data_IF_790058318733
#
_entry.id   IF_790058318733
#
_cell.length_a   1.000
_cell.length_b   1.000
_cell.length_c   1.000
_cell.angle_alpha   90.00
_cell.angle_beta   90.00
_cell.angle_gamma   90.00
#
_symmetry.space_group_name_H-M   'P 1'
#
loop_
_entity.id
_entity.type
_entity.pdbx_description
1 polymer ?
#
# COMPACT_ATOMS: atom_id res chain seq x y z
N UNK A 1 12.80 -14.53 -9.32
CA UNK A 1 11.52 -13.46 -8.91
C UNK A 1 11.19 -11.95 -8.63
N UNK A 2 11.94 -11.72 -7.01
CA UNK A 2 12.40 -10.59 -6.76
C UNK A 2 13.60 -9.58 -7.43
N UNK A 3 14.26 -10.49 -8.22
CA UNK A 3 15.51 -9.97 -9.22
C UNK A 3 14.71 -8.92 -10.58
N UNK A 4 14.06 -9.84 -11.03
CA UNK A 4 13.08 -9.10 -12.49
C UNK A 4 12.46 -8.04 -11.49
N UNK A 5 11.60 -7.82 -10.76
CA UNK A 5 10.92 -6.82 -9.89
C UNK A 5 11.82 -5.50 -10.10
N UNK A 6 12.83 -5.61 -9.39
CA UNK A 6 14.17 -4.97 -8.94
C UNK A 6 14.05 -4.36 -10.21
N UNK A 7 14.45 -4.88 -11.08
CA UNK A 7 15.45 -4.08 -12.23
C UNK A 7 14.17 -3.83 -13.23
N UNK A 8 13.06 -4.07 -13.22
CA UNK A 8 11.99 -2.64 -13.80
C UNK A 8 11.21 -1.72 -12.48
N UNK A 9 11.39 -1.91 -11.58
CA UNK A 9 11.21 -1.21 -10.67
C UNK A 9 9.60 -1.62 -10.43
N UNK A 10 9.10 -2.24 -10.56
CA UNK A 10 7.95 -3.01 -10.46
C UNK A 10 7.63 -3.40 -8.65
N UNK A 11 6.61 -2.73 -8.09
CA UNK A 11 6.09 -3.42 -6.67
C UNK A 11 5.84 -4.57 -6.41
N UNK A 12 5.78 -5.12 -5.56
CA UNK A 12 5.15 -6.49 -5.28
C UNK A 12 3.67 -6.94 -5.67
N UNK A 13 3.75 -8.11 -6.15
CA UNK A 13 2.19 -8.34 -6.31
C UNK A 13 1.38 -8.55 -5.52
N UNK A 14 1.69 -8.64 -3.95
CA UNK A 14 1.11 -9.16 -2.90
C UNK A 14 0.88 -7.47 -2.14
N UNK A 15 1.71 -6.52 -2.81
CA UNK A 15 1.37 -5.10 -2.12
C UNK A 15 0.15 -4.95 -2.82
N UNK A 16 0.58 -4.66 -4.18
CA UNK A 16 -0.82 -4.25 -5.16
C UNK A 16 -2.15 -4.89 -4.66
N UNK A 17 -2.29 -6.21 -4.32
CA UNK A 17 -3.31 -6.85 -4.19
C UNK A 17 -3.78 -6.35 -2.75
N UNK A 18 -3.02 -5.62 -1.65
CA UNK A 18 -2.94 -4.70 -0.39
C UNK A 18 -3.97 -3.99 -0.75
N UNK A 19 -3.03 -2.44 -1.36
CA UNK A 19 -3.33 -1.40 -1.99
C UNK A 19 -5.00 -1.85 -1.97
N UNK A 20 -5.62 -2.16 -2.99
CA UNK A 20 -6.50 -2.42 -3.65
C UNK A 20 -7.60 -3.09 -2.92
N UNK A 21 -6.92 -4.02 -1.86
CA UNK A 21 -8.32 -4.58 -0.59
C UNK A 21 -8.55 -3.22 -0.10
N UNK A 22 -7.45 -2.35 0.85
CA UNK A 22 -7.62 -1.42 1.73
C UNK A 22 -8.62 -0.50 0.49
N UNK A 23 -8.17 0.01 -0.23
CA UNK A 23 -9.40 1.01 -1.23
C UNK A 23 -10.70 1.06 -1.09
N UNK A 24 -11.09 -0.63 -1.48
CA UNK A 24 -12.33 -0.80 -1.27
C UNK A 24 -13.00 -1.30 0.12
N UNK A 25 -11.37 -1.39 1.06
CA UNK A 25 -12.36 -1.56 2.57
C UNK A 25 -12.51 0.64 2.96
N UNK A 26 -12.12 1.31 2.68
CA UNK A 26 -11.82 2.98 2.62
C UNK A 26 -13.24 3.38 2.37
N UNK A 27 -13.97 2.67 0.91
CA UNK A 27 -14.77 3.01 -0.02
C UNK A 27 -16.02 2.47 0.72
N UNK A 28 -15.91 1.09 1.74
CA UNK A 28 -16.95 0.37 2.45
C UNK A 28 -17.38 1.49 3.72
N UNK A 29 -15.85 2.12 4.39
CA UNK A 29 -16.52 2.48 5.38
C UNK A 29 -17.00 3.89 5.39
N UNK A 30 -16.88 4.60 4.05
CA UNK A 30 -17.43 5.95 4.08
C UNK A 30 -18.28 6.02 3.06
N UNK A 31 -18.81 4.41 3.07
CA UNK A 31 -20.36 4.07 2.34
C UNK A 31 -21.66 4.19 3.62
N UNK A 32 -22.58 4.28 2.77
CA UNK A 32 -24.20 4.28 3.87
C UNK A 32 -24.27 3.30 4.76
N UNK A 33 -24.59 3.36 5.74
CA UNK A 33 -24.40 2.70 6.96
C UNK A 33 -25.05 1.08 6.75
N UNK A 34 -26.78 1.47 5.74
CA UNK A 34 -27.21 0.62 5.22
C UNK A 34 -26.73 0.18 3.42
N UNK A 35 -26.20 0.03 3.40
CA UNK A 35 -25.47 -0.25 2.15
C UNK A 35 -25.31 -1.52 1.91
N UNK A 36 -25.85 -2.62 0.97
CA UNK A 36 -25.14 -3.68 1.07
C UNK A 36 -24.22 -4.08 1.15
N UNK A 37 -22.76 -3.21 0.54
CA UNK A 37 -21.23 -3.76 1.32
C UNK A 37 -20.98 -3.44 2.29
N UNK A 38 -21.29 -2.47 3.03
CA UNK A 38 -20.93 -2.28 4.76
C UNK A 38 -22.10 -3.63 5.95
N UNK A 39 -23.44 -3.61 5.56
CA UNK A 39 -23.73 -4.90 6.16
C UNK A 39 -23.39 -6.18 5.59
N UNK A 40 -23.00 -6.34 4.13
CA UNK A 40 -22.25 -7.92 4.03
C UNK A 40 -20.96 -7.73 4.81
N UNK A 41 -19.63 -6.87 4.67
CA UNK A 41 -18.78 -6.86 5.52
C UNK A 41 -18.67 -7.30 7.04
N UNK A 42 -20.07 -6.28 7.89
CA UNK A 42 -20.31 -7.49 9.30
C UNK A 42 -21.04 -7.97 9.51
N UNK A 43 -21.39 -8.90 8.68
CA UNK A 43 -22.60 -9.94 8.79
C UNK A 43 -21.92 -10.94 9.01
N UNK A 44 -22.22 -11.63 9.90
CA UNK A 44 -21.84 -12.34 10.56
C UNK A 44 -22.72 -14.08 10.38
N UNK A 45 -22.24 -15.02 9.88
CA UNK A 45 -23.51 -16.42 9.43
C UNK A 45 -22.85 -17.24 10.66
N UNK A 46 -24.12 -17.67 11.22
CA UNK A 46 -24.50 -18.28 12.52
C UNK A 46 -24.63 -19.74 11.76
N UNK A 47 -23.82 -20.53 12.22
CA UNK A 47 -23.18 -21.72 12.45
C UNK A 47 -21.68 -22.16 12.16
N UNK A 48 -21.73 -23.34 12.41
CA UNK A 48 -20.24 -24.33 12.55
C UNK A 48 -20.36 -23.95 10.92
N UNK A 49 -18.42 -23.82 10.26
CA UNK A 49 -18.12 -24.02 9.11
C UNK A 49 -17.73 -25.19 8.97
N UNK A 50 -18.28 -25.58 8.05
CA UNK A 50 -17.76 -27.29 7.48
C UNK A 50 -16.20 -27.08 7.45
N UNK A 51 -15.76 -28.53 7.62
CA UNK A 51 -14.56 -28.94 7.33
C UNK A 51 -13.94 -28.90 6.25
N UNK A 52 -12.66 -28.58 5.72
CA UNK A 52 -11.90 -28.45 5.04
C UNK A 52 -11.83 -26.65 3.95
N UNK A 53 -12.41 -25.65 4.66
CA UNK A 53 -12.65 -24.49 3.93
C UNK A 53 -11.34 -24.21 4.93
N UNK A 54 -10.39 -23.16 3.60
CA UNK A 54 -9.58 -21.92 4.90
C UNK A 54 -10.37 -21.03 5.57
N UNK A 55 -9.98 -21.17 6.93
CA UNK A 55 -10.19 -20.26 8.19
C UNK A 55 -10.21 -18.64 8.17
N UNK A 56 -9.61 -18.57 7.28
CA UNK A 56 -9.57 -16.86 7.12
C UNK A 56 -10.53 -16.43 6.39
N UNK A 57 -10.85 -15.21 7.73
CA UNK A 57 -12.23 -14.00 7.24
C UNK A 57 -11.30 -13.28 5.90
N UNK A 58 -12.64 -12.37 5.50
CA UNK A 58 -12.24 -11.15 4.58
C UNK A 58 -11.42 -10.44 5.86
N UNK A 59 -12.30 -9.96 6.61
CA UNK A 59 -12.06 -9.41 8.21
C UNK A 59 -10.05 -9.12 8.57
N UNK A 60 -10.43 -10.66 8.54
CA UNK A 60 -8.63 -11.47 9.43
C UNK A 60 -7.88 -10.78 8.43
N UNK A 61 -7.96 -10.79 6.88
CA UNK A 61 -6.94 -10.06 6.27
C UNK A 61 -7.35 -8.53 5.87
N UNK A 62 -8.38 -7.70 6.17
CA UNK A 62 -8.25 -6.83 6.28
C UNK A 62 -7.39 -6.08 7.22
N UNK A 63 -7.72 -7.01 8.65
CA UNK A 63 -6.55 -6.41 9.98
C UNK A 63 -5.46 -6.54 9.45
N UNK A 64 -4.97 -7.85 8.92
CA UNK A 64 -3.86 -8.26 8.60
C UNK A 64 -2.79 -6.90 8.05
N UNK A 65 -3.64 -6.67 6.91
CA UNK A 65 -3.67 -5.16 5.80
C UNK A 65 -3.05 -4.02 6.30
N UNK A 66 -4.16 -3.44 7.09
CA UNK A 66 -4.32 -2.20 7.99
C UNK A 66 -2.83 -2.51 8.58
N UNK A 67 -2.68 -3.44 9.46
CA UNK A 67 -1.53 -3.46 10.33
C UNK A 67 0.18 -3.42 9.66
N UNK A 68 -0.09 -3.83 8.20
CA UNK A 68 1.22 -4.11 7.61
C UNK A 68 1.22 -2.29 7.10
N UNK A 69 0.12 -2.37 6.39
CA UNK A 69 0.36 -1.23 6.03
C UNK A 69 0.46 0.03 7.30
N UNK A 70 0.41 -0.26 8.44
CA UNK A 70 0.70 0.84 9.77
C UNK A 70 -0.82 2.04 9.55
N UNK A 71 -1.71 1.38 9.02
CA UNK A 71 -3.13 2.90 9.02
C UNK A 71 -4.49 2.43 9.75
N UNK A 72 -4.40 2.81 10.37
CA UNK A 72 -6.23 3.00 11.88
C UNK A 72 -7.21 2.87 10.44
N UNK A 73 -8.51 2.07 10.55
CA UNK A 73 -9.49 2.53 9.75
C UNK A 73 -10.36 3.70 9.73
N UNK A 74 -10.01 4.30 11.21
CA UNK A 74 -10.78 5.65 11.55
C UNK A 74 -10.03 7.02 10.12
N UNK A 75 -8.67 6.92 9.73
CA UNK A 75 -8.14 7.10 8.67
C UNK A 75 -9.12 7.27 7.55
N UNK A 76 -10.01 6.26 7.27
CA UNK A 76 -10.81 6.72 6.00
C UNK A 76 -11.40 7.35 5.45
N UNK A 77 -12.32 8.27 7.15
CA UNK A 77 -13.13 9.93 6.76
C UNK A 77 -12.04 10.61 6.35
N UNK A 78 -11.13 10.50 6.71
CA UNK A 78 -9.83 11.73 5.33
C UNK A 78 -9.30 10.71 4.18
N UNK A 79 -10.31 10.99 3.42
CA UNK A 79 -9.94 10.55 2.32
C UNK A 79 -8.13 10.86 1.25
N UNK A 80 -8.19 11.84 1.68
CA UNK A 80 -6.20 12.11 0.91
C UNK A 80 -5.68 11.26 1.68
N UNK A 81 -5.30 11.52 3.20
CA UNK A 81 -4.86 10.28 3.98
C UNK A 81 -5.25 9.34 3.53
N UNK A 82 -6.23 8.94 3.58
CA UNK A 82 -6.33 7.75 3.16
C UNK A 82 -5.66 6.71 2.09
N UNK A 83 -6.15 7.68 1.06
CA UNK A 83 -4.86 7.32 -0.33
C UNK A 83 -3.88 7.55 -0.47
N UNK A 84 -3.03 8.27 0.38
CA UNK A 84 -1.74 8.15 0.68
C UNK A 84 -1.16 7.20 1.34
N UNK A 85 -1.41 6.79 2.54
CA UNK A 85 -1.23 6.06 3.56
C UNK A 85 -0.80 4.38 2.69
N UNK A 86 -2.60 4.14 2.18
CA UNK A 86 -2.94 3.15 1.40
C UNK A 86 -1.86 2.97 0.36
N UNK A 87 -1.77 3.93 -0.16
CA UNK A 87 -1.06 3.69 -1.98
C UNK A 87 0.14 2.72 -2.11
N UNK A 88 0.58 2.05 -2.62
CA UNK A 88 1.91 1.44 -3.12
C UNK A 88 2.49 1.66 -4.23
N UNK A 89 3.24 2.80 -3.91
CA UNK A 89 4.13 3.26 -5.31
C UNK A 89 5.06 2.08 -5.58
N UNK A 90 5.69 2.24 -6.83
CA UNK A 90 6.33 1.15 -8.03
C UNK A 90 7.80 1.67 -6.99
N UNK A 91 8.99 0.57 -6.23
CA UNK A 91 9.92 0.96 -5.80
C UNK A 91 10.63 1.60 -7.49
N UNK A 92 10.99 3.40 -6.89
CA UNK A 92 12.26 4.38 -7.91
C UNK A 92 12.84 3.31 -8.50
N UNK A 93 13.26 3.44 -9.34
CA UNK A 93 14.85 2.65 -10.09
C UNK A 93 16.09 3.39 -9.86
N UNK A 94 16.82 2.46 -9.55
CA UNK A 94 18.49 2.99 -8.81
C UNK A 94 18.49 4.03 -10.19
N UNK A 95 18.26 3.87 -10.95
CA UNK A 95 19.02 4.69 -11.94
C UNK A 95 18.81 6.31 -11.83
N UNK A 96 17.49 6.96 -11.21
CA UNK A 96 17.47 7.84 -10.75
C UNK A 96 18.17 8.41 -9.76
N UNK A 97 18.34 7.58 -8.62
CA UNK A 97 19.24 8.09 -7.49
C UNK A 97 21.17 7.84 -8.32
N UNK A 98 21.34 6.95 -8.95
CA UNK A 98 22.76 6.82 -9.75
C UNK A 98 22.90 8.46 -10.70
N UNK A 99 21.71 9.08 -11.48
CA UNK A 99 22.42 10.20 -11.67
C UNK A 99 22.33 11.21 -10.70
N UNK A 100 21.64 11.20 -9.84
CA UNK A 100 21.41 12.08 -8.59
C UNK A 100 22.72 11.86 -7.43
N UNK A 101 23.70 10.50 -7.39
CA UNK A 101 24.26 10.24 -6.71
C UNK A 101 25.46 11.53 -7.79
N UNK A 102 25.93 10.85 -9.03
CA UNK A 102 26.72 11.63 -10.15
C UNK A 102 26.57 12.96 -10.34
N UNK A 103 25.25 13.21 -10.06
CA UNK A 103 25.28 15.23 -9.72
C UNK A 103 26.00 15.65 -8.93
N UNK A 104 25.30 14.91 -7.34
CA UNK A 104 26.24 15.24 -5.98
C UNK A 104 27.37 15.03 -6.51
N UNK A 105 27.89 14.50 -6.64
CA UNK A 105 29.62 14.57 -7.01
C UNK A 105 30.27 15.26 -7.57
N UNK A 106 29.66 15.51 -8.63
CA UNK A 106 29.99 16.51 -9.57
C UNK A 106 30.00 18.08 -9.12
N UNK A 107 28.75 18.41 -7.86
CA UNK A 107 28.74 19.81 -7.42
C UNK A 107 29.25 19.71 -6.49
N UNK A 108 29.87 18.38 -5.47
CA UNK A 108 31.19 18.48 -4.74
C UNK A 108 32.49 18.99 -4.97
N UNK A 109 32.23 18.94 -6.20
CA UNK A 109 33.92 18.88 -6.95
C UNK A 109 34.63 20.25 -7.54
N UNK A 110 33.15 21.00 -7.58
CA UNK A 110 33.43 22.49 -7.86
C UNK A 110 33.14 23.22 -7.06
N UNK A 111 34.37 23.40 -6.10
CA UNK A 111 34.43 24.69 -5.22
C UNK A 111 35.98 25.47 -5.41
N UNK A 112 36.95 25.00 -6.14
CA UNK A 112 38.28 25.23 -6.33
C UNK A 112 38.82 26.47 -7.50
N UNK A 113 38.13 26.25 -8.32
CA UNK A 113 38.55 27.07 -9.33
C UNK A 113 37.94 28.37 -10.00
N UNK A 114 37.42 29.29 -9.35
CA UNK A 114 36.94 30.12 -9.20
C UNK A 114 37.46 31.15 -8.24
N UNK A 115 38.49 31.79 -8.73
CA UNK A 115 39.14 33.44 -8.09
C UNK A 115 40.82 33.86 -8.68
N UNK A 116 40.99 33.26 -9.60
CA UNK A 116 42.40 34.49 -9.83
C UNK A 116 42.82 35.44 -10.93
#
# INVERSE_FOLDING_TARGET
>A
MSEVRQKFGVAPIADKMREARLRWYGHVLLGEEDSVRKIGLNFEVIGKRPRGSPKQRWADTLHTDLKVAGVHPDLALDRERWRHDTRIADPATKRENAEEEEEEEEEEEEPAQALS
#
